data_IF_809180538812
#
_entry.id   IF_809180538812
#
_cell.length_a   1.000
_cell.length_b   1.000
_cell.length_c   1.000
_cell.angle_alpha   90.00
_cell.angle_beta   90.00
_cell.angle_gamma   90.00
#
_symmetry.space_group_name_H-M   'P 1'
#
loop_
_entity.id
_entity.type
_entity.pdbx_description
1 polymer ?
#
# COMPACT_ATOMS: atom_id res chain seq x y z
N UNK A 1 12.68 -13.82 1.16
CA UNK A 1 13.30 -12.79 0.41
C UNK A 1 13.93 -11.47 0.88
N UNK A 2 15.01 -10.81 0.68
CA UNK A 2 15.36 -9.87 1.47
C UNK A 2 14.72 -8.55 0.97
N UNK A 3 14.57 -7.56 1.58
CA UNK A 3 14.62 -6.28 1.14
C UNK A 3 15.70 -5.51 0.12
N UNK A 4 15.11 -4.93 -0.79
CA UNK A 4 16.40 -4.23 -1.58
C UNK A 4 15.85 -3.16 -2.06
N UNK A 5 16.34 -1.68 -2.39
CA UNK A 5 15.80 -0.80 -3.30
C UNK A 5 14.86 -1.12 -4.34
N UNK A 6 15.55 -1.91 -5.11
CA UNK A 6 14.80 -2.18 -6.34
C UNK A 6 13.51 -2.81 -6.17
N UNK A 7 13.62 -3.96 -4.80
CA UNK A 7 12.18 -4.30 -4.50
C UNK A 7 10.96 -3.62 -4.02
N UNK A 8 11.53 -2.42 -3.00
CA UNK A 8 10.74 -1.36 -2.62
C UNK A 8 9.92 -1.25 -4.11
N UNK A 9 10.67 -0.22 -4.73
CA UNK A 9 10.17 0.73 -5.67
C UNK A 9 9.27 -0.08 -6.58
N UNK A 10 9.19 -1.49 -6.82
CA UNK A 10 9.12 -2.49 -7.68
C UNK A 10 7.52 -2.98 -6.72
N UNK A 11 7.53 -3.23 -5.57
CA UNK A 11 6.56 -3.51 -4.43
C UNK A 11 5.31 -2.40 -4.73
N UNK A 12 5.90 -1.16 -4.51
CA UNK A 12 5.08 0.18 -4.40
C UNK A 12 4.70 0.14 -6.11
N UNK A 13 5.08 0.07 -6.86
CA UNK A 13 4.79 0.15 -7.97
C UNK A 13 3.36 -0.64 -8.54
N UNK A 14 3.30 -2.38 -7.94
CA UNK A 14 2.74 -3.20 -8.31
C UNK A 14 1.60 -2.95 -7.28
N UNK A 15 1.43 -2.30 -5.71
CA UNK A 15 0.73 -2.07 -5.14
C UNK A 15 0.02 -0.92 -5.84
N UNK A 16 0.76 0.12 -5.89
CA UNK A 16 -0.66 1.18 -6.69
C UNK A 16 -1.13 0.75 -8.16
N UNK A 17 -0.73 -0.02 -8.82
CA UNK A 17 -1.53 -0.44 -9.92
C UNK A 17 -2.91 -1.49 -9.58
N UNK A 18 -2.58 -2.31 -8.28
CA UNK A 18 -3.62 -2.92 -7.84
C UNK A 18 -4.59 -2.02 -6.96
N UNK A 19 -4.37 -0.82 -6.38
CA UNK A 19 -4.90 0.13 -5.65
C UNK A 19 -5.90 0.50 -6.81
N UNK A 20 -5.07 0.72 -7.87
CA UNK A 20 -5.99 1.61 -9.20
C UNK A 20 -7.21 0.44 -9.91
N UNK A 21 -6.88 -0.73 -9.47
CA UNK A 21 -7.67 -1.86 -10.22
C UNK A 21 -8.58 -1.99 -9.85
N UNK A 22 -8.29 -1.91 -8.09
CA UNK A 22 -9.64 -1.88 -6.90
C UNK A 22 -10.80 -0.67 -7.05
N UNK A 23 -9.99 0.30 -7.05
CA UNK A 23 -10.66 1.48 -7.05
C UNK A 23 -11.41 1.69 -8.80
N UNK A 24 -11.22 1.52 -9.84
CA UNK A 24 -11.79 0.81 -11.14
C UNK A 24 -12.97 -0.59 -10.93
N UNK A 25 -12.54 -1.22 -10.15
CA UNK A 25 -14.02 -2.50 -9.52
C UNK A 25 -14.89 -1.76 -8.98
N UNK A 26 -14.35 -0.31 -8.29
CA UNK A 26 -15.65 0.20 -7.19
C UNK A 26 -15.91 -0.08 -5.94
N UNK A 27 -14.38 -1.19 -5.16
CA UNK A 27 -13.72 -2.34 -4.76
C UNK A 27 -14.17 -0.81 -3.13
N UNK A 28 -14.82 -0.63 -2.30
CA UNK A 28 -14.72 0.30 -1.13
C UNK A 28 -14.03 0.48 -0.19
N UNK A 29 -13.32 1.70 0.05
CA UNK A 29 -12.05 2.16 0.81
C UNK A 29 -12.62 3.46 0.90
N UNK A 30 -12.79 3.77 2.40
CA UNK A 30 -13.01 5.07 2.58
C UNK A 30 -11.71 5.74 3.39
N UNK A 31 -11.00 6.97 4.04
CA UNK A 31 -10.26 7.31 3.98
C UNK A 31 -10.25 7.34 5.69
N UNK A 32 -11.08 7.21 6.01
CA UNK A 32 -11.14 6.28 7.61
C UNK A 32 -10.04 5.04 7.59
N UNK A 33 -10.98 4.12 6.37
CA UNK A 33 -10.03 2.87 6.74
C UNK A 33 -8.62 2.84 6.47
N UNK A 34 -8.82 4.04 5.29
CA UNK A 34 -6.95 4.01 5.28
C UNK A 34 -6.33 4.43 5.67
N UNK A 35 -6.57 5.39 6.75
CA UNK A 35 -5.59 5.88 7.98
C UNK A 35 -5.55 4.58 9.35
N UNK A 36 -6.84 3.96 9.45
CA UNK A 36 -6.99 3.30 10.34
C UNK A 36 -6.36 1.68 10.33
N UNK A 37 -6.24 1.60 8.88
CA UNK A 37 -5.29 -0.04 8.86
C UNK A 37 -3.86 0.70 8.41
N UNK A 38 -3.67 1.77 8.40
CA UNK A 38 -2.20 2.01 8.07
C UNK A 38 -1.58 2.50 9.48
N UNK A 39 -2.75 3.44 9.97
CA UNK A 39 -1.95 3.49 11.94
C UNK A 39 -1.18 2.09 12.20
N UNK A 40 -2.42 1.15 12.38
CA UNK A 40 -2.13 -0.28 12.89
C UNK A 40 -0.88 -1.44 12.07
N UNK A 41 -0.44 -0.55 10.94
CA UNK A 41 0.38 -1.47 10.28
C UNK A 41 -0.02 -2.91 9.30
N UNK A 42 -1.48 -2.58 9.19
CA UNK A 42 -2.46 -3.58 8.74
C UNK A 42 -2.96 -3.40 7.48
N UNK A 43 -2.61 -2.16 6.47
CA UNK A 43 -3.49 -1.51 5.42
C UNK A 43 -3.16 -2.71 4.48
N UNK A 44 -2.20 -3.46 3.95
CA UNK A 44 -1.37 -3.86 2.89
C UNK A 44 -2.68 -5.42 3.60
N UNK A 45 -2.46 -5.88 4.35
CA UNK A 45 -2.82 -6.88 4.68
C UNK A 45 -4.06 -6.75 4.59
N UNK A 46 -4.79 -6.15 5.21
CA UNK A 46 -6.33 -5.91 4.95
C UNK A 46 -6.78 -5.49 3.71
N UNK A 47 -5.91 -4.77 2.81
CA UNK A 47 -6.42 -5.17 1.49
C UNK A 47 -6.32 -6.38 0.54
N UNK A 48 -5.43 -7.46 1.09
CA UNK A 48 -5.80 -8.71 0.77
C UNK A 48 -6.65 -9.65 1.30
N UNK A 49 -6.62 -9.80 2.52
CA UNK A 49 -7.97 -10.32 3.36
C UNK A 49 -9.09 -10.23 2.69
N UNK A 50 -9.30 -8.62 2.32
CA UNK A 50 -10.85 -8.26 1.72
C UNK A 50 -10.95 -8.40 0.46
N UNK A 51 -9.90 -7.96 -0.33
CA UNK A 51 -10.08 -7.72 -1.80
C UNK A 51 -9.17 -9.08 -2.73
N UNK A 52 -8.43 -9.93 -2.22
CA UNK A 52 -7.78 -11.29 -2.37
C UNK A 52 -8.10 -11.28 -3.97
N UNK A 53 -9.63 -11.77 -3.87
CA UNK A 53 -10.26 -12.41 -4.83
C UNK A 53 -9.71 -11.10 -6.47
N UNK A 54 -10.22 -10.01 -6.08
CA UNK A 54 -9.83 -9.11 -7.11
C UNK A 54 -8.66 -9.08 -7.69
N UNK A 55 -7.53 -9.28 -6.33
CA UNK A 55 -6.00 -8.90 -6.53
C UNK A 55 -5.37 -9.75 -8.10
N UNK A 56 -4.62 -9.06 -9.08
CA UNK A 56 -4.18 -10.00 -9.99
C UNK A 56 -2.72 -9.97 -10.17
N UNK A 57 -2.00 -10.74 -9.37
CA UNK A 57 -0.17 -10.56 -9.48
C UNK A 57 0.15 -10.43 -8.75
N UNK A 58 -0.15 -9.75 -7.62
CA UNK A 58 0.97 -9.28 -6.41
C UNK A 58 0.99 -10.27 -5.52
N UNK A 59 0.79 -11.84 -5.66
CA UNK A 59 1.57 -12.16 -4.49
C UNK A 59 2.69 -12.77 -3.54
N UNK A 60 3.25 -11.01 -3.96
CA UNK A 60 5.09 -11.21 -2.83
C UNK A 60 4.29 -10.01 -1.94
N UNK A 61 3.24 -9.66 -1.70
CA UNK A 61 2.40 -8.97 -0.85
C UNK A 61 1.51 -9.81 0.28
N UNK A 62 1.32 -10.53 -0.51
CA UNK A 62 -0.28 -11.64 -0.28
C UNK A 62 0.30 -12.16 1.06
N UNK A 63 0.13 -12.39 2.04
CA UNK A 63 0.24 -13.17 3.53
C UNK A 63 -0.17 -14.63 3.46
N UNK A 64 -0.97 -14.71 2.63
CA UNK A 64 -1.31 -16.09 2.25
C UNK A 64 -0.38 -16.65 1.03
N UNK A 65 0.25 -16.14 0.52
CA UNK A 65 0.98 -16.63 -1.05
C UNK A 65 2.36 -17.32 -0.01
N UNK A 66 2.64 -18.47 -1.01
CA UNK A 66 4.23 -18.69 -1.52
C UNK A 66 5.13 -18.05 -1.14
N UNK A 67 4.81 -16.84 -2.03
CA UNK A 67 6.13 -15.85 -2.47
C UNK A 67 5.87 -14.89 -1.57
N UNK A 68 5.11 -15.00 -0.68
CA UNK A 68 5.17 -13.69 0.40
C UNK A 68 6.75 -13.23 1.15
N UNK A 69 7.04 -12.02 1.09
CA UNK A 69 8.01 -11.11 1.38
C UNK A 69 7.22 -10.11 2.81
N UNK A 70 7.77 -11.02 3.80
CA UNK A 70 7.33 -10.53 5.07
C UNK A 70 8.35 -9.54 4.99
N UNK A 71 9.51 -9.36 5.25
CA UNK A 71 10.53 -7.75 4.96
C UNK A 71 10.12 -6.83 4.24
N UNK A 72 9.58 -7.15 2.75
CA UNK A 72 8.61 -6.11 2.15
C UNK A 72 7.85 -5.35 2.78
N UNK A 73 6.63 -6.24 3.30
CA UNK A 73 5.61 -6.23 3.31
C UNK A 73 5.54 -5.16 4.85
N UNK A 74 6.04 -5.78 5.69
CA UNK A 74 6.40 -5.06 7.04
C UNK A 74 7.36 -3.64 6.51
N UNK A 75 7.71 -3.48 6.15
CA UNK A 75 8.52 -2.35 5.56
C UNK A 75 7.60 -1.26 5.18
N UNK A 76 6.79 -1.43 4.01
CA UNK A 76 5.92 -1.10 3.46
C UNK A 76 4.43 -0.60 4.29
N UNK A 77 4.14 -0.90 5.29
CA UNK A 77 3.40 -1.42 6.63
C UNK A 77 3.54 0.03 7.17
N UNK A 78 4.63 -0.53 7.99
CA UNK A 78 5.46 0.69 8.97
C UNK A 78 5.40 2.25 8.04
N UNK A 79 6.29 1.94 6.96
CA UNK A 79 6.20 3.64 6.16
C UNK A 79 5.00 4.02 6.06
N UNK A 80 4.03 2.93 5.25
CA UNK A 80 2.63 3.88 5.22
C UNK A 80 1.80 4.62 6.84
N UNK A 81 2.41 3.80 7.69
CA UNK A 81 2.50 4.35 9.54
C UNK A 81 2.85 5.67 9.59
N UNK A 82 3.86 5.61 9.46
CA UNK A 82 4.59 7.03 9.03
C UNK A 82 4.19 7.84 8.78
N UNK A 83 4.05 7.50 7.15
CA UNK A 83 3.37 9.06 6.01
C UNK A 83 2.01 8.96 6.39
N UNK A 84 1.02 8.35 7.38
CA UNK A 84 -0.11 8.78 7.73
C UNK A 84 -0.49 9.79 8.61
N UNK A 85 1.04 10.01 9.47
CA UNK A 85 1.19 11.23 10.76
C UNK A 85 1.30 12.08 9.98
N UNK A 86 2.23 12.16 8.67
CA UNK A 86 2.54 13.63 7.74
C UNK A 86 1.77 13.84 6.77
N UNK A 87 1.03 13.19 6.22
CA UNK A 87 0.60 13.33 4.76
C UNK A 87 -1.38 13.12 5.42
N UNK A 88 -1.96 14.48 5.11
CA UNK A 88 -3.33 14.41 5.17
C UNK A 88 -3.95 14.73 4.18
N UNK A 89 -5.07 14.33 3.82
CA UNK A 89 -5.85 14.70 3.08
C UNK A 89 -5.78 15.96 1.52
N UNK A 90 -5.60 16.96 2.40
CA UNK A 90 -5.14 18.10 2.16
C UNK A 90 -4.07 18.50 1.49
N UNK A 91 -2.77 17.91 2.19
CA UNK A 91 -1.69 17.79 1.49
C UNK A 91 -1.18 17.80 -0.30
N UNK A 92 -2.51 16.76 -0.41
CA UNK A 92 -2.19 16.22 -1.92
C UNK A 92 -3.33 16.68 -3.00
N UNK A 93 -4.41 17.05 -2.29
CA UNK A 93 -5.84 18.15 -2.74
C UNK A 93 -6.44 16.56 -3.17
N UNK A 94 -6.35 15.65 -2.38
CA UNK A 94 -7.20 14.60 -2.47
C UNK A 94 -8.58 14.37 -1.19
N UNK A 95 -9.43 15.17 -1.25
CA UNK A 95 -9.82 14.93 -0.13
C UNK A 95 -11.43 13.88 -0.10
N UNK A 96 -11.57 13.35 -1.00
CA UNK A 96 -13.15 12.19 -0.83
C UNK A 96 -12.28 10.80 -1.30
N UNK A 97 -10.98 10.64 -2.20
CA UNK A 97 -10.66 9.27 -2.61
C UNK A 97 -9.67 8.67 -1.97
N UNK A 98 -10.06 7.66 -1.11
CA UNK A 98 -8.59 7.02 -0.25
C UNK A 98 -7.67 6.02 -0.89
N UNK A 99 -8.08 5.50 -2.42
CA UNK A 99 -7.24 5.36 -3.67
C UNK A 99 -5.86 5.79 -3.84
N UNK A 100 -6.86 7.25 -4.34
CA UNK A 100 -5.79 8.49 -4.42
C UNK A 100 -4.79 8.51 -3.85
N UNK A 101 -5.01 9.11 -2.18
CA UNK A 101 -4.44 8.99 -1.27
C UNK A 101 -2.99 7.84 -1.31
N UNK A 102 -3.68 7.12 -0.86
CA UNK A 102 -2.83 5.63 -0.43
C UNK A 102 -1.81 5.08 -1.68
N UNK A 103 -2.28 5.60 -2.78
CA UNK A 103 -1.39 5.57 -3.90
C UNK A 103 -0.59 6.77 -3.78
N UNK A 104 -0.68 8.16 -3.93
CA UNK A 104 0.22 9.38 -3.79
C UNK A 104 1.42 9.08 -2.61
N UNK A 105 0.81 8.01 -1.24
CA UNK A 105 1.48 7.79 -0.16
C UNK A 105 2.62 6.66 -0.73
N UNK A 106 2.63 5.65 -1.72
CA UNK A 106 3.14 4.38 -2.16
C UNK A 106 4.21 5.04 -2.52
N UNK A 107 4.06 6.03 -3.61
CA UNK A 107 4.63 7.09 -4.41
C UNK A 107 5.78 7.46 -3.65
N UNK A 108 5.10 8.05 -2.40
CA UNK A 108 6.65 8.67 -1.36
C UNK A 108 7.56 7.54 -0.84
N UNK A 109 6.48 6.24 -1.09
CA UNK A 109 7.52 5.27 -0.17
C UNK A 109 8.47 4.70 -1.07
N UNK A 110 7.86 4.52 -2.48
CA UNK A 110 8.78 4.30 -3.23
C UNK A 110 10.06 5.20 -2.87
N UNK A 111 9.93 6.80 -3.12
CA UNK A 111 11.49 7.20 -2.77
C UNK A 111 12.23 6.79 -1.96
N UNK A 112 12.02 6.13 -0.87
CA UNK A 112 12.35 5.79 0.04
C UNK A 112 13.73 4.36 -0.17
N UNK A 113 13.79 4.34 -1.13
CA UNK A 113 14.35 3.62 -1.34
C UNK A 113 16.00 3.83 -2.02
N UNK A 114 15.68 4.90 -2.34
CA UNK A 114 17.12 5.41 -2.33
C UNK A 114 17.81 5.92 -2.04
N UNK A 115 17.74 5.89 -0.47
CA UNK A 115 17.85 5.56 1.04
C UNK A 115 18.67 4.55 1.57
N UNK A 116 17.79 3.51 0.55
CA UNK A 116 18.26 2.10 1.39
C UNK A 116 19.38 1.89 1.19
#
# INVERSE_FOLDING_TARGET
>A
MKLTPELLRDGCQWLARELTRLEQLNQPLSINDFFSWSSNEAFIKTIFTRYREFIKGLYILDHESEYYCVELTEYMENALARHENVITPEVYGVVDNAYLLAINVVFSIAREADDL
#
